data_IF_155813487148
#
_entry.id   IF_155813487148
#
_cell.length_a   1.000
_cell.length_b   1.000
_cell.length_c   1.000
_cell.angle_alpha   90.00
_cell.angle_beta   90.00
_cell.angle_gamma   90.00
#
_symmetry.space_group_name_H-M   'P 1'
#
loop_
_entity.id
_entity.type
_entity.pdbx_description
1 polymer ?
#
# COMPACT_ATOMS: atom_id res chain seq x y z
N UNK A 1 21.94 14.45 75.19
CA UNK A 1 23.18 14.57 74.73
C UNK A 1 24.11 13.49 73.90
N UNK A 2 24.96 13.89 72.86
CA UNK A 2 25.95 13.11 71.91
C UNK A 2 25.77 11.46 72.19
N UNK A 3 25.59 11.41 70.73
CA UNK A 3 26.94 10.93 69.86
C UNK A 3 27.76 9.87 70.47
N UNK A 4 27.32 8.47 69.18
CA UNK A 4 28.41 7.83 68.69
C UNK A 4 27.39 6.53 67.80
N UNK A 5 27.03 6.34 66.37
CA UNK A 5 28.28 6.31 64.97
C UNK A 5 28.99 5.56 65.27
N UNK A 6 28.89 4.62 64.14
CA UNK A 6 29.23 3.71 63.69
C UNK A 6 29.29 2.51 62.93
N UNK A 7 28.86 2.58 61.56
CA UNK A 7 29.10 1.48 60.45
C UNK A 7 28.54 0.78 60.28
N UNK A 8 27.81 0.59 59.39
CA UNK A 8 27.35 -0.63 58.02
C UNK A 8 26.71 -0.14 57.16
N UNK A 9 26.50 0.01 55.52
CA UNK A 9 25.59 -0.04 54.87
C UNK A 9 25.98 1.26 54.07
N UNK A 10 27.61 1.69 53.36
CA UNK A 10 27.48 2.22 52.45
C UNK A 10 27.18 1.53 51.49
N UNK A 11 26.06 0.97 50.53
CA UNK A 11 26.23 0.55 49.68
C UNK A 11 24.51 0.48 48.92
N UNK A 12 24.12 1.13 48.52
CA UNK A 12 23.24 1.78 48.34
C UNK A 12 22.65 3.08 47.47
N UNK A 13 23.56 3.85 47.12
CA UNK A 13 23.51 4.77 46.14
C UNK A 13 23.86 4.44 44.92
N UNK A 14 22.94 4.33 44.09
CA UNK A 14 23.33 4.64 42.34
C UNK A 14 21.85 3.92 42.15
N UNK A 15 21.08 3.51 42.00
CA UNK A 15 19.81 3.96 41.03
C UNK A 15 18.70 4.32 40.84
N UNK A 16 18.32 5.48 41.76
CA UNK A 16 17.37 6.56 41.56
C UNK A 16 17.94 7.98 41.37
N UNK A 17 18.04 7.62 40.70
CA UNK A 17 18.30 9.27 39.78
C UNK A 17 18.99 8.75 37.85
N UNK A 18 18.01 8.29 37.66
CA UNK A 18 18.56 8.16 35.55
C UNK A 18 16.91 8.52 35.36
N UNK A 19 16.37 9.47 34.75
CA UNK A 19 15.41 10.41 34.05
C UNK A 19 14.40 9.68 33.69
N UNK A 20 13.25 10.53 34.69
CA UNK A 20 11.62 10.64 34.04
C UNK A 20 11.59 12.39 32.97
N UNK A 21 12.79 11.42 32.31
CA UNK A 21 13.48 13.06 31.04
C UNK A 21 13.73 12.90 30.26
N UNK A 22 13.64 11.01 29.83
CA UNK A 22 14.46 10.64 28.47
C UNK A 22 13.31 10.69 27.44
N UNK A 23 13.76 10.84 26.03
CA UNK A 23 12.69 10.66 25.38
C UNK A 23 13.07 9.60 24.68
N UNK A 24 12.00 8.94 25.61
CA UNK A 24 12.38 7.24 25.15
C UNK A 24 11.48 6.61 26.02
N UNK A 25 9.91 7.19 26.34
CA UNK A 25 8.94 6.44 26.90
C UNK A 25 8.45 5.16 25.59
N UNK A 26 9.35 3.88 26.11
CA UNK A 26 9.42 2.74 25.44
C UNK A 26 7.62 2.31 24.78
N UNK A 27 7.32 2.63 23.86
CA UNK A 27 6.43 2.39 23.32
C UNK A 27 6.25 1.17 23.58
N UNK A 28 4.53 0.79 23.89
CA UNK A 28 4.40 -0.49 24.53
C UNK A 28 3.74 -1.42 23.44
N UNK A 29 3.87 -0.98 22.04
CA UNK A 29 3.37 -1.92 21.03
C UNK A 29 4.31 -2.10 20.31
N UNK A 30 4.85 -3.24 19.70
CA UNK A 30 5.32 -3.37 18.28
C UNK A 30 4.96 -2.81 16.81
N UNK A 31 5.71 -2.50 16.23
CA UNK A 31 5.63 -2.23 14.89
C UNK A 31 4.49 -3.39 13.51
N UNK A 32 3.92 -4.24 14.47
CA UNK A 32 3.67 -5.14 13.57
C UNK A 32 2.50 -5.32 14.50
N UNK A 33 2.02 -4.90 15.94
CA UNK A 33 0.93 -4.68 16.58
C UNK A 33 0.25 -3.46 16.08
N UNK A 34 1.05 -1.96 16.01
CA UNK A 34 0.35 -0.80 15.86
C UNK A 34 -0.09 -0.94 13.82
N UNK A 35 0.40 -1.49 13.18
CA UNK A 35 0.17 -1.69 11.80
C UNK A 35 -1.47 -2.87 12.27
N UNK A 36 -1.32 -3.99 12.95
CA UNK A 36 -2.65 -4.63 12.72
C UNK A 36 -4.11 -3.82 13.41
N UNK A 37 -3.38 -3.09 14.56
CA UNK A 37 -4.45 -1.81 14.82
C UNK A 37 -5.39 -1.05 13.51
N UNK A 38 -4.12 -0.66 13.09
CA UNK A 38 -4.49 0.03 12.02
C UNK A 38 -4.85 -0.62 10.40
N UNK A 39 -5.04 -1.74 10.24
CA UNK A 39 -5.58 -2.75 9.67
C UNK A 39 -7.57 -2.74 10.13
N UNK A 40 -6.94 -2.95 11.36
CA UNK A 40 -8.84 -3.17 12.56
C UNK A 40 -9.97 -1.61 12.28
N UNK A 41 -8.83 -0.77 12.19
CA UNK A 41 -9.53 0.86 11.93
C UNK A 41 -9.98 1.43 10.31
N UNK A 42 -8.95 0.27 9.71
CA UNK A 42 -9.60 1.54 8.41
C UNK A 42 -10.66 -0.10 7.93
N UNK A 43 -10.68 -0.70 8.75
CA UNK A 43 -12.04 -1.77 8.38
C UNK A 43 -13.22 -1.39 8.97
N UNK A 44 -13.28 -0.64 9.69
CA UNK A 44 -14.53 0.35 10.73
C UNK A 44 -14.60 1.15 9.75
N UNK A 45 -14.48 2.00 8.84
CA UNK A 45 -14.38 3.22 7.90
C UNK A 45 -15.79 2.57 7.25
N UNK A 46 -16.45 3.82 7.06
CA UNK A 46 -17.70 3.80 6.39
C UNK A 46 -17.42 4.60 4.74
N UNK A 47 -16.44 5.34 5.14
CA UNK A 47 -16.20 6.14 3.88
C UNK A 47 -14.34 6.90 3.75
N UNK A 48 -13.70 6.78 2.49
CA UNK A 48 -12.85 7.50 2.70
C UNK A 48 -12.23 8.07 1.47
N UNK A 49 -11.83 9.38 1.42
CA UNK A 49 -11.10 9.72 0.37
C UNK A 49 -9.68 9.33 0.41
N UNK A 50 -8.77 9.13 -0.82
CA UNK A 50 -7.94 8.75 -1.34
C UNK A 50 -6.40 9.44 -2.75
N UNK A 51 -5.60 9.50 -2.14
CA UNK A 51 -4.91 10.16 -3.65
C UNK A 51 -3.98 8.98 -3.71
N UNK A 52 -3.59 8.35 -5.14
CA UNK A 52 -2.56 7.63 -5.35
C UNK A 52 -1.88 8.03 -5.92
N UNK A 53 -0.80 7.89 -6.27
CA UNK A 53 0.45 8.25 -7.67
C UNK A 53 1.56 7.24 -7.37
N UNK A 54 1.66 6.64 -8.63
CA UNK A 54 2.69 5.50 -8.89
C UNK A 54 2.99 5.86 -10.17
N UNK A 55 4.59 5.36 -10.13
CA UNK A 55 5.55 5.64 -11.24
C UNK A 55 5.90 4.27 -11.47
N UNK A 56 6.11 3.57 -12.82
CA UNK A 56 6.30 2.83 -13.38
C UNK A 56 7.52 2.81 -14.45
N UNK A 57 8.76 2.19 -14.94
CA UNK A 57 9.26 2.05 -15.29
C UNK A 57 8.50 0.78 -16.22
N UNK A 58 7.92 1.06 -17.66
CA UNK A 58 7.73 0.16 -18.72
C UNK A 58 8.38 0.20 -19.73
N UNK A 59 8.47 -0.99 -20.13
CA UNK A 59 9.31 -1.78 -21.48
C UNK A 59 7.83 -2.25 -22.40
N UNK A 60 7.75 -1.07 -23.21
CA UNK A 60 6.19 -1.49 -23.97
C UNK A 60 7.22 -2.68 -25.48
N UNK A 61 6.59 -3.34 -26.05
CA UNK A 61 6.95 -3.76 -27.20
C UNK A 61 6.53 -3.29 -28.82
N UNK A 62 7.90 -2.66 -29.36
CA UNK A 62 8.22 -2.37 -30.43
C UNK A 62 6.70 -1.92 -31.10
N UNK A 63 5.96 -3.03 -31.69
CA UNK A 63 4.99 -3.07 -32.56
C UNK A 63 3.43 -2.01 -32.22
N UNK A 64 3.54 -2.15 -30.93
CA UNK A 64 2.48 -1.43 -30.08
C UNK A 64 3.05 -0.20 -30.00
N UNK A 65 4.25 0.14 -29.64
CA UNK A 65 4.87 2.05 -29.72
C UNK A 65 4.05 2.16 -30.98
N UNK A 66 4.57 1.30 -32.25
CA UNK A 66 4.44 1.75 -33.84
C UNK A 66 3.41 2.41 -33.67
N UNK A 67 1.99 1.37 -33.25
CA UNK A 67 -0.02 1.58 -33.23
C UNK A 67 -0.45 2.73 -32.60
N UNK A 68 0.34 3.07 -31.21
CA UNK A 68 0.17 3.95 -30.63
C UNK A 68 0.76 5.65 -30.98
N UNK A 69 1.81 5.40 -31.78
CA UNK A 69 2.43 6.84 -32.62
C UNK A 69 1.40 6.99 -33.53
N UNK A 70 0.93 5.96 -34.20
CA UNK A 70 -0.10 5.79 -35.22
C UNK A 70 -1.47 6.63 -35.29
N UNK A 71 -1.91 5.81 -33.84
CA UNK A 71 -2.95 7.08 -33.38
C UNK A 71 -3.47 7.92 -32.49
N UNK A 72 -1.93 8.46 -31.91
CA UNK A 72 -1.73 9.77 -30.94
C UNK A 72 -0.96 10.94 -31.79
N UNK A 73 -0.60 11.08 -33.20
CA UNK A 73 -0.30 12.16 -33.80
C UNK A 73 1.21 12.81 -33.66
N UNK A 74 0.98 13.70 -33.44
CA UNK A 74 2.02 15.01 -33.04
C UNK A 74 2.09 14.72 -31.55
N UNK A 75 1.59 14.28 -30.83
CA UNK A 75 1.57 14.06 -29.36
C UNK A 75 1.90 12.74 -28.76
N UNK A 76 2.36 12.03 -29.55
CA UNK A 76 2.83 10.37 -29.63
C UNK A 76 4.44 10.39 -29.95
N UNK A 77 5.03 11.60 -30.29
CA UNK A 77 6.43 11.93 -30.76
C UNK A 77 7.82 11.28 -30.15
N UNK A 78 7.22 11.42 -28.77
CA UNK A 78 8.52 11.14 -27.25
C UNK A 78 7.81 9.89 -27.22
N UNK A 79 6.63 8.51 -27.69
CA UNK A 79 6.83 7.52 -26.86
C UNK A 79 7.98 6.69 -27.12
N UNK A 80 8.62 5.93 -26.59
CA UNK A 80 9.54 4.93 -26.75
C UNK A 80 9.76 3.13 -26.58
N UNK A 81 10.63 2.52 -26.50
CA UNK A 81 10.17 1.23 -25.74
C UNK A 81 10.06 1.28 -24.77
N UNK A 82 11.34 1.81 -24.01
CA UNK A 82 11.10 2.06 -22.61
C UNK A 82 11.23 3.46 -22.07
N UNK A 83 10.36 3.80 -21.12
CA UNK A 83 9.42 4.58 -20.41
C UNK A 83 8.96 4.56 -19.07
N UNK A 84 9.12 5.90 -18.71
CA UNK A 84 8.62 6.07 -17.38
C UNK A 84 7.02 6.51 -17.53
N UNK A 85 6.45 5.34 -17.10
CA UNK A 85 4.82 5.76 -16.80
C UNK A 85 4.29 6.24 -15.27
N UNK A 86 3.70 7.27 -15.31
CA UNK A 86 2.88 8.11 -14.29
C UNK A 86 1.66 8.00 -14.08
N UNK A 87 1.17 7.88 -13.05
CA UNK A 87 -0.17 7.19 -13.01
C UNK A 87 -0.78 8.24 -11.78
N UNK A 88 -2.03 8.76 -11.61
CA UNK A 88 -2.73 9.55 -10.56
C UNK A 88 -4.13 9.04 -10.44
N UNK A 89 -4.60 8.65 -9.37
CA UNK A 89 -5.94 8.45 -9.30
C UNK A 89 -5.83 9.32 -7.81
N UNK A 90 -7.62 9.95 -8.23
CA UNK A 90 -7.85 10.78 -6.64
C UNK A 90 -9.06 10.39 -6.47
N UNK A 91 -10.05 10.36 -5.23
CA UNK A 91 -11.79 9.87 -4.99
C UNK A 91 -12.00 9.88 -3.85
N UNK A 92 -12.92 9.01 -3.50
CA UNK A 92 -13.54 8.31 -2.36
C UNK A 92 -14.12 7.05 -2.88
N UNK A 93 -13.97 7.08 -1.72
CA UNK A 93 -14.88 5.17 -1.27
C UNK A 93 -15.61 4.97 -0.39
N UNK A 94 -16.89 4.68 -0.37
CA UNK A 94 -17.87 4.69 0.59
C UNK A 94 -18.51 3.18 0.13
N UNK A 95 -18.24 2.33 1.51
CA UNK A 95 -19.41 1.44 1.90
C UNK A 95 -20.51 1.23 1.94
N UNK A 96 -21.09 0.21 0.84
CA UNK A 96 -20.61 -1.24 0.62
C UNK A 96 -20.28 -1.70 -1.02
N UNK A 97 -20.23 -0.35 -1.66
CA UNK A 97 -20.12 -0.24 -3.06
C UNK A 97 -20.46 1.00 -4.07
N UNK A 98 -19.66 2.20 -3.22
CA UNK A 98 -19.76 3.39 -3.90
C UNK A 98 -18.62 3.81 -4.32
N UNK A 99 -17.86 3.53 -5.27
CA UNK A 99 -16.41 4.88 -5.53
C UNK A 99 -16.57 5.91 -6.62
N UNK A 100 -15.97 6.60 -6.28
CA UNK A 100 -15.89 7.47 -7.22
C UNK A 100 -14.32 8.43 -7.45
N UNK A 101 -13.93 7.82 -8.77
CA UNK A 101 -12.39 8.23 -8.79
C UNK A 101 -12.16 9.09 -10.01
N UNK A 102 -10.99 9.93 -9.88
CA UNK A 102 -10.72 10.60 -11.65
C UNK A 102 -8.72 9.69 -11.18
N UNK A 103 -8.89 9.17 -12.87
CA UNK A 103 -7.59 8.30 -13.30
C UNK A 103 -6.78 9.03 -14.44
N UNK A 104 -5.96 9.41 -14.01
CA UNK A 104 -4.67 10.51 -14.98
C UNK A 104 -3.83 9.56 -14.92
N UNK A 105 -3.49 8.88 -16.43
CA UNK A 105 -2.14 8.35 -16.45
C UNK A 105 -1.25 8.96 -17.97
N UNK A 106 -0.01 8.62 -17.84
CA UNK A 106 0.94 10.08 -18.65
C UNK A 106 2.14 8.64 -19.01
N UNK A 107 2.01 8.82 -19.73
CA UNK A 107 3.39 7.77 -21.25
C UNK A 107 3.55 8.42 -21.90
N UNK A 108 5.06 8.44 -21.82
CA UNK A 108 5.63 9.10 -22.90
C UNK A 108 5.15 10.50 -23.77
N UNK A 109 4.96 11.30 -23.18
CA UNK A 109 3.76 12.52 -23.47
C UNK A 109 2.85 12.43 -23.63
N UNK A 110 2.09 11.20 -24.02
CA UNK A 110 0.36 11.51 -23.96
C UNK A 110 -0.46 11.34 -22.86
N UNK A 111 -1.26 12.06 -22.45
CA UNK A 111 -1.88 12.17 -21.56
C UNK A 111 -3.61 11.12 -21.29
N UNK A 112 -3.67 10.59 -20.59
CA UNK A 112 -4.62 9.78 -20.94
C UNK A 112 -5.78 10.59 -19.52
N UNK A 113 -7.04 10.47 -20.01
CA UNK A 113 -7.64 10.82 -18.43
C UNK A 113 -8.80 10.05 -18.81
N UNK A 114 -9.50 9.47 -17.48
CA UNK A 114 -10.76 9.31 -17.45
C UNK A 114 -11.84 9.23 -15.98
N UNK A 115 -13.02 8.85 -16.12
CA UNK A 115 -13.53 9.07 -14.70
C UNK A 115 -13.86 7.75 -14.32
N UNK A 116 -13.76 6.97 -13.13
CA UNK A 116 -14.36 5.70 -12.68
C UNK A 116 -15.53 5.90 -11.67
N UNK A 117 -16.35 5.63 -11.72
CA UNK A 117 -17.60 5.48 -10.91
C UNK A 117 -17.91 3.81 -10.51
N UNK A 118 -18.15 3.58 -9.44
CA UNK A 118 -19.14 2.47 -9.08
C UNK A 118 -20.04 2.89 -8.13
N UNK A 119 -21.63 2.10 -8.41
CA UNK A 119 -22.67 2.28 -7.60
C UNK A 119 -23.45 0.65 -7.93
N UNK A 120 -24.25 0.34 -7.03
CA UNK A 120 -24.48 -0.90 -7.18
C UNK A 120 -24.32 -2.28 -7.77
N UNK A 121 -22.67 -2.38 -7.49
CA UNK A 121 -21.85 -3.33 -8.15
C UNK A 121 -21.62 -3.20 -9.44
N UNK A 122 -21.84 -1.92 -10.01
CA UNK A 122 -21.57 -1.68 -11.40
C UNK A 122 -20.45 -0.89 -11.33
N UNK A 123 -19.81 -1.28 -12.62
CA UNK A 123 -18.33 0.21 -12.56
C UNK A 123 -18.68 0.62 -14.35
N UNK A 124 -18.63 2.00 -13.97
CA UNK A 124 -18.88 2.77 -15.20
C UNK A 124 -17.15 3.68 -15.15
N UNK A 125 -16.97 3.97 -16.50
CA UNK A 125 -15.61 4.55 -17.03
C UNK A 125 -15.94 5.85 -17.87
N UNK A 126 -15.40 6.61 -18.00
CA UNK A 126 -15.05 7.51 -19.68
C UNK A 126 -14.45 6.78 -20.46
N UNK A 127 -15.12 6.77 -21.38
CA UNK A 127 -13.62 6.20 -22.53
C UNK A 127 -12.92 7.77 -22.79
N UNK A 128 -11.54 7.68 -22.64
CA UNK A 128 -10.73 8.65 -22.91
C UNK A 128 -10.79 9.24 -24.09
N UNK A 129 -11.04 8.47 -25.40
CA UNK A 129 -11.15 8.63 -27.02
C UNK A 129 -12.49 9.44 -27.20
N UNK A 130 -13.30 8.99 -27.02
CA UNK A 130 -14.97 9.41 -27.13
C UNK A 130 -15.95 10.33 -25.68
N UNK A 131 -15.10 10.45 -24.74
CA UNK A 131 -15.28 10.64 -23.47
C UNK A 131 -17.39 10.64 -22.86
N UNK A 132 -17.64 8.80 -23.37
CA UNK A 132 -18.39 8.90 -23.02
C UNK A 132 -18.64 7.94 -21.95
N UNK A 133 -19.59 7.57 -21.04
CA UNK A 133 -20.06 7.08 -20.28
C UNK A 133 -19.88 5.45 -20.23
N UNK A 134 -19.08 4.70 -20.49
CA UNK A 134 -19.51 3.03 -20.46
C UNK A 134 -19.25 2.31 -19.32
N UNK A 135 -20.04 0.98 -19.53
CA UNK A 135 -19.80 0.28 -18.20
C UNK A 135 -18.93 -0.90 -18.32
N UNK A 136 -17.84 -0.82 -17.53
CA UNK A 136 -17.02 -2.64 -17.65
C UNK A 136 -17.43 -3.33 -17.49
N UNK A 137 -18.06 -4.27 -17.86
CA UNK A 137 -18.50 -5.37 -18.21
C UNK A 137 -17.22 -6.00 -17.86
N UNK A 138 -17.27 -6.71 -16.61
CA UNK A 138 -16.50 -8.23 -15.92
C UNK A 138 -16.62 -9.60 -17.14
N UNK A 139 -15.86 -9.57 -17.98
CA UNK A 139 -16.20 -11.32 -18.18
C UNK A 139 -16.49 -11.75 -17.38
N UNK A 140 -18.22 -12.72 -17.64
CA UNK A 140 -18.69 -13.61 -16.49
C UNK A 140 -18.04 -14.86 -17.39
N UNK A 141 -16.30 -15.08 -16.35
CA UNK A 141 -16.21 -15.92 -15.79
C UNK A 141 -16.73 -16.34 -14.77
N UNK A 142 -17.36 -17.78 -14.80
CA UNK A 142 -17.67 -18.63 -14.11
C UNK A 142 -16.33 -18.65 -12.83
N UNK A 143 -16.37 -17.90 -11.87
CA UNK A 143 -15.74 -17.80 -10.85
C UNK A 143 -16.33 -18.73 -9.77
N UNK A 144 -15.57 -19.35 -9.59
CA UNK A 144 -16.02 -20.76 -8.11
C UNK A 144 -16.69 -19.58 -7.17
N UNK A 145 -17.96 -20.38 -6.41
CA UNK A 145 -18.31 -19.18 -5.49
C UNK A 145 -17.46 -19.28 -4.25
N UNK A 146 -16.12 -20.40 -4.18
CA UNK A 146 -15.41 -19.67 -2.96
C UNK A 146 -14.37 -19.10 -3.39
N UNK A 147 -14.29 -18.06 -2.36
CA UNK A 147 -12.82 -16.84 -2.75
C UNK A 147 -11.79 -17.47 -2.81
N UNK A 148 -10.87 -17.54 -3.59
CA UNK A 148 -9.26 -17.73 -3.02
C UNK A 148 -9.01 -16.74 -2.87
N UNK A 149 -8.36 -16.67 -1.49
CA UNK A 149 -7.70 -16.16 -0.16
C UNK A 149 -7.86 -14.73 -0.55
N UNK A 150 -8.08 -13.97 -0.10
CA UNK A 150 -8.72 -12.54 -0.02
C UNK A 150 -7.79 -11.90 0.55
N UNK A 151 -6.86 -11.27 -0.67
CA UNK A 151 -6.15 -9.70 -0.39
C UNK A 151 -6.73 -8.98 0.89
N UNK A 152 -5.94 -9.15 2.15
CA UNK A 152 -6.13 -8.56 3.19
C UNK A 152 -5.22 -7.79 3.49
N UNK A 153 -5.77 -6.68 4.57
CA UNK A 153 -4.51 -5.68 5.32
C UNK A 153 -3.68 -7.14 6.21
N UNK A 154 -4.56 -7.57 7.03
CA UNK A 154 -3.76 -8.57 7.73
C UNK A 154 -2.82 -10.12 6.63
N UNK A 155 -3.20 -10.12 5.18
CA UNK A 155 -2.59 -10.91 4.57
C UNK A 155 -1.02 -10.37 4.54
N UNK A 156 -1.29 -9.15 4.07
CA UNK A 156 -0.04 -8.25 3.99
C UNK A 156 1.36 -8.32 5.39
N UNK A 157 0.45 -8.25 6.29
CA UNK A 157 1.43 -8.26 7.07
C UNK A 157 1.99 -9.72 7.83
N UNK A 158 1.02 -10.57 7.73
CA UNK A 158 1.20 -12.04 8.00
C UNK A 158 2.55 -12.92 7.20
N UNK A 159 2.79 -11.98 5.93
CA UNK A 159 3.44 -12.37 5.09
C UNK A 159 4.63 -11.59 5.26
N UNK A 160 4.62 -10.36 5.67
CA UNK A 160 5.99 -10.00 5.31
C UNK A 160 6.90 -10.67 5.99
N UNK A 161 7.91 -10.50 4.92
CA UNK A 161 9.32 -10.58 5.21
C UNK A 161 10.13 -9.82 6.11
N UNK A 162 9.82 -8.22 6.46
CA UNK A 162 10.19 -7.56 7.83
C UNK A 162 9.00 -6.11 7.35
N UNK A 163 9.15 -6.11 8.77
CA UNK A 163 8.10 -4.62 9.15
C UNK A 163 9.17 -4.26 10.22
N UNK A 164 9.63 -2.59 9.28
CA UNK A 164 10.75 -1.74 10.80
C UNK A 164 10.10 -0.47 10.76
N UNK A 165 9.80 0.03 12.05
CA UNK A 165 9.21 1.43 12.30
C UNK A 165 10.68 2.40 11.85
N UNK A 166 10.49 3.22 10.74
CA UNK A 166 11.36 4.41 10.40
C UNK A 166 11.49 4.99 11.33
N UNK A 167 12.52 5.54 11.86
CA UNK A 167 12.51 6.77 13.08
C UNK A 167 12.41 8.33 12.38
N UNK A 168 11.79 8.61 11.66
CA UNK A 168 11.77 10.28 10.99
C UNK A 168 11.82 10.74 12.38
N UNK A 169 12.45 12.28 12.69
CA UNK A 169 11.81 13.20 13.58
C UNK A 169 10.75 13.78 13.40
N UNK A 170 9.99 13.66 14.19
CA UNK A 170 8.47 14.17 13.99
C UNK A 170 7.99 14.05 13.49
N UNK A 171 7.28 12.89 12.11
CA UNK A 171 6.03 13.75 11.52
C UNK A 171 4.59 14.01 12.13
N UNK A 172 4.50 14.96 11.34
CA UNK A 172 3.15 15.02 11.39
C UNK A 172 2.60 14.79 10.12
N UNK A 173 1.27 14.64 9.38
CA UNK A 173 0.98 14.73 8.64
C UNK A 173 -0.58 15.14 8.22
N UNK A 174 -1.01 15.88 7.52
CA UNK A 174 -2.42 16.55 7.40
C UNK A 174 -3.04 17.06 9.35
N UNK A 175 -2.13 17.24 9.82
CA UNK A 175 -2.05 17.98 11.42
C UNK A 175 -2.41 16.68 12.18
N UNK A 176 -2.24 15.53 11.83
CA UNK A 176 -2.17 14.53 13.26
C UNK A 176 -0.30 14.16 13.04
N UNK A 177 -0.06 13.32 14.26
CA UNK A 177 1.41 12.56 14.94
C UNK A 177 0.94 11.70 14.20
N UNK A 178 1.68 10.88 13.68
CA UNK A 178 2.02 9.72 12.64
C UNK A 178 3.41 9.17 12.61
N UNK A 179 3.35 7.54 13.00
CA UNK A 179 4.07 6.53 13.27
C UNK A 179 4.25 5.95 11.49
N UNK A 180 6.30 5.74 11.12
CA UNK A 180 5.53 5.62 9.66
C UNK A 180 6.73 4.04 10.18
N UNK A 181 5.60 3.36 9.01
CA UNK A 181 6.69 2.14 8.55
C UNK A 181 7.24 1.30 7.75
N UNK A 182 8.24 0.73 7.62
CA UNK A 182 8.27 0.31 6.11
C UNK A 182 8.23 -1.09 5.96
N UNK A 183 7.31 -1.58 5.04
CA UNK A 183 6.84 -2.91 4.84
C UNK A 183 7.63 -3.76 3.64
N UNK A 184 8.08 -4.72 4.12
CA UNK A 184 8.70 -5.79 2.91
C UNK A 184 7.65 -6.88 2.50
N UNK A 185 6.17 -6.90 1.79
CA UNK A 185 6.06 -8.29 1.76
C UNK A 185 6.73 -9.37 1.31
N UNK A 186 6.86 -10.48 1.65
CA UNK A 186 7.29 -12.08 0.94
C UNK A 186 6.17 -12.20 -0.13
N UNK A 187 6.37 -11.52 -1.46
CA UNK A 187 5.85 -12.00 -2.52
C UNK A 187 5.24 -13.19 -2.64
N UNK A 188 6.01 -14.18 -2.50
CA UNK A 188 5.68 -15.59 -2.73
C UNK A 188 5.23 -16.39 -1.87
N UNK A 189 4.92 -16.04 -0.25
CA UNK A 189 3.83 -16.74 0.47
C UNK A 189 2.38 -15.75 -0.24
N UNK A 190 2.45 -14.34 0.17
CA UNK A 190 1.56 -13.29 -0.37
C UNK A 190 0.67 -13.53 -1.10
N UNK A 191 1.34 -14.34 -2.28
CA UNK A 191 0.46 -14.87 -3.28
C UNK A 191 0.08 -16.50 -3.38
N UNK A 192 0.91 -17.09 -2.49
CA UNK A 192 0.49 -18.05 -1.96
C UNK A 192 -0.68 -18.66 -0.90
N UNK A 193 -1.21 -17.33 -0.30
CA UNK A 193 -1.83 -17.47 0.55
C UNK A 193 -3.21 -16.68 0.21
N UNK A 194 -3.19 -15.67 -1.38
CA UNK A 194 -4.36 -15.12 -1.88
C UNK A 194 -4.43 -16.02 -2.99
N UNK A 195 -3.84 -17.03 -3.46
CA UNK A 195 -4.31 -18.12 -4.38
C UNK A 195 -5.21 -19.28 -3.42
N UNK A 196 -5.24 -19.04 -2.57
CA UNK A 196 -5.58 -20.43 -1.33
C UNK A 196 -5.38 -21.68 -2.20
N UNK A 197 -3.83 -21.45 -2.03
CA UNK A 197 -3.40 -23.13 -2.80
C UNK A 197 -3.75 -23.63 -3.72
N UNK A 198 -4.69 -22.82 -4.78
CA UNK A 198 -5.37 -23.30 -5.82
C UNK A 198 -4.17 -23.28 -7.20
N UNK A 199 -3.83 -24.80 -7.25
CA UNK A 199 -2.70 -24.66 -7.79
C UNK A 199 -2.89 -24.72 -9.75
N UNK A 200 -2.46 -23.38 -10.53
CA UNK A 200 -2.94 -23.53 -11.86
C UNK A 200 -3.03 -24.82 -12.47
N UNK A 201 -3.74 -24.85 -13.57
CA UNK A 201 -4.28 -25.80 -14.13
C UNK A 201 -2.75 -25.54 -15.42
N UNK A 202 -2.07 -25.05 -15.39
CA UNK A 202 -0.36 -24.50 -16.04
C UNK A 202 0.35 -24.51 -15.17
N UNK A 203 1.37 -25.94 -14.91
CA UNK A 203 2.36 -25.64 -14.46
C UNK A 203 3.75 -24.91 -14.55
N UNK A 204 3.77 -24.68 -15.39
CA UNK A 204 4.98 -23.72 -16.40
C UNK A 204 5.05 -22.54 -15.81
N UNK A 205 3.57 -22.14 -16.49
CA UNK A 205 3.27 -20.66 -16.11
C UNK A 205 3.14 -20.54 -14.27
N UNK A 206 2.67 -21.22 -13.59
CA UNK A 206 2.91 -21.52 -12.39
C UNK A 206 4.55 -20.76 -11.86
N UNK A 207 5.37 -22.29 -12.18
CA UNK A 207 6.77 -22.13 -11.90
C UNK A 207 7.21 -20.66 -12.79
N UNK A 208 6.88 -20.19 -13.88
CA UNK A 208 7.67 -18.89 -14.01
C UNK A 208 6.79 -17.91 -13.65
N UNK A 209 5.85 -17.66 -12.77
CA UNK A 209 5.40 -16.91 -11.81
C UNK A 209 6.36 -16.55 -11.09
N UNK A 210 6.19 -18.01 -9.89
CA UNK A 210 7.10 -18.22 -9.09
C UNK A 210 8.39 -17.57 -8.63
N UNK A 211 8.96 -17.67 -10.22
CA UNK A 211 10.46 -17.40 -10.19
C UNK A 211 10.43 -15.68 -10.47
N UNK A 212 9.59 -14.83 -11.24
CA UNK A 212 9.01 -13.60 -11.43
C UNK A 212 8.84 -12.96 -9.51
N UNK A 213 8.26 -13.79 -9.18
CA UNK A 213 8.28 -13.48 -7.57
C UNK A 213 9.08 -13.48 -6.24
N UNK A 214 10.09 -14.48 -6.67
CA UNK A 214 11.27 -14.53 -6.16
C UNK A 214 12.55 -13.96 -6.05
N UNK A 215 11.97 -12.66 -7.67
CA UNK A 215 13.32 -12.11 -8.01
C UNK A 215 13.05 -10.70 -8.13
N UNK A 216 11.75 -10.42 -7.55
CA UNK A 216 10.92 -9.00 -7.40
C UNK A 216 11.03 -8.77 -6.09
N UNK A 217 10.82 -7.22 -5.36
CA UNK A 217 10.80 -6.66 -4.15
C UNK A 217 9.33 -5.82 -4.65
N UNK A 218 9.11 -5.49 -3.57
CA UNK A 218 7.96 -4.81 -3.26
C UNK A 218 8.82 -4.07 -1.79
N UNK A 219 8.25 -2.80 -1.70
CA UNK A 219 8.78 -1.85 -0.44
C UNK A 219 6.94 -1.17 -0.58
N UNK A 220 6.72 -1.13 1.18
CA UNK A 220 5.54 -0.15 1.20
C UNK A 220 6.14 0.74 2.18
N UNK A 221 6.06 2.27 2.47
CA UNK A 221 6.48 2.68 3.51
C UNK A 221 4.70 3.60 3.95
N UNK A 222 4.45 3.07 4.96
CA UNK A 222 3.07 3.50 5.52
C UNK A 222 3.27 4.54 6.76
N UNK A 223 2.27 5.37 6.72
CA UNK A 223 2.09 6.60 8.37
C UNK A 223 0.83 6.28 8.48
N UNK A 224 0.82 5.92 9.76
CA UNK A 224 -0.57 5.32 10.79
C UNK A 224 -0.37 6.62 11.94
N UNK A 225 -1.77 6.92 12.11
CA UNK A 225 -1.57 7.87 13.02
C UNK A 225 -1.66 7.06 13.92
N UNK A 226 -0.74 8.47 15.26
CA UNK A 226 -0.64 7.23 16.61
C UNK A 226 -1.81 7.20 17.43
N UNK A 227 -2.54 7.98 17.10
CA UNK A 227 -3.91 8.15 17.94
C UNK A 227 -5.72 7.52 17.71
N UNK A 228 -5.78 7.74 15.86
CA UNK A 228 -6.67 7.20 15.25
C UNK A 228 -6.35 5.80 14.67
N UNK A 229 -4.91 5.21 14.47
CA UNK A 229 -4.58 4.14 14.02
C UNK A 229 -5.23 3.85 12.55
N UNK A 230 -5.30 5.17 12.03
CA UNK A 230 -5.88 5.52 10.53
C UNK A 230 -4.33 5.35 9.49
N UNK A 231 -4.73 5.36 8.13
CA UNK A 231 -3.59 5.43 7.34
C UNK A 231 -3.69 6.81 6.72
N UNK A 232 -2.65 7.67 6.96
CA UNK A 232 -2.95 9.06 6.64
C UNK A 232 -1.50 9.00 4.83
N UNK A 233 -0.56 8.18 4.65
CA UNK A 233 0.01 8.19 3.75
C UNK A 233 0.26 6.84 3.44
#
# INVERSE_FOLDING_TARGET
MKRVLGAALAATLLSACAGLSAPGATKAETPQQSLAATGKAMGQLKSAKFDVAATVQVTLPQSLVDQLKAKGGAQAGALSSNMTATLKISGAAQKPDQLQANVSARLGGLTIETQVVAVGGTLYYTDPMTSKWEVLKRPEATAPKSSPGTLSYQAILDTAKSITEVTDSSATLNGATVEHYRVVPDLVKLFAQISGGHASSNSAATAALQTVLQNASVTADVWTGTNDHLIHR
#
